data_IF_620202291377
#
_entry.id   IF_620202291377
#
_cell.length_a   1.000
_cell.length_b   1.000
_cell.length_c   1.000
_cell.angle_alpha   90.00
_cell.angle_beta   90.00
_cell.angle_gamma   90.00
#
_symmetry.space_group_name_H-M   'P 1'
#
loop_
_entity.id
_entity.type
_entity.pdbx_description
1 polymer ?
#
# COMPACT_ATOMS: atom_id res chain seq x y z
N UNK A 1 8.46 15.07 8.86
CA UNK A 1 8.86 14.34 8.32
C UNK A 1 7.36 13.46 8.07
N UNK A 2 7.02 13.42 6.73
CA UNK A 2 5.67 12.59 6.36
C UNK A 2 5.61 11.19 6.18
N UNK A 3 4.72 10.85 6.38
CA UNK A 3 4.07 9.08 6.70
C UNK A 3 4.02 8.28 5.66
N UNK A 4 3.77 7.66 5.06
CA UNK A 4 3.88 6.86 3.99
C UNK A 4 3.54 5.74 3.94
N UNK A 5 2.04 4.69 3.91
CA UNK A 5 1.52 3.36 3.95
C UNK A 5 2.26 3.40 1.99
N UNK A 6 2.79 1.68 2.62
CA UNK A 6 3.65 0.75 1.22
C UNK A 6 2.29 0.02 1.25
N UNK A 7 1.59 0.04 -0.47
CA UNK A 7 1.13 -0.68 -0.72
C UNK A 7 1.92 -2.34 -1.08
N UNK A 8 0.97 -3.46 -1.10
CA UNK A 8 1.45 -4.65 -1.59
C UNK A 8 1.88 -4.46 -2.46
N UNK A 9 1.26 -4.14 -4.07
CA UNK A 9 1.75 -4.12 -5.08
C UNK A 9 3.57 -3.50 -5.60
N UNK A 10 3.28 -2.63 -4.52
CA UNK A 10 4.91 -2.03 -4.96
C UNK A 10 5.77 -2.57 -4.58
N UNK A 11 5.84 -3.54 -3.11
CA UNK A 11 6.69 -4.11 -2.45
C UNK A 11 6.53 -5.55 -3.94
N UNK A 12 5.72 -5.85 -4.08
CA UNK A 12 5.82 -6.97 -4.87
C UNK A 12 6.67 -6.67 -6.46
N UNK A 13 6.46 -5.46 -7.14
CA UNK A 13 7.42 -5.01 -7.74
C UNK A 13 8.88 -4.75 -7.54
N UNK A 14 9.10 -4.43 -6.28
CA UNK A 14 10.90 -4.28 -6.40
C UNK A 14 11.09 -5.52 -5.89
N UNK A 15 10.80 -6.37 -5.05
CA UNK A 15 11.26 -7.78 -4.25
C UNK A 15 10.72 -9.14 -5.51
N UNK A 16 10.04 -8.92 -5.88
CA UNK A 16 9.49 -10.08 -7.01
C UNK A 16 9.86 -10.11 -8.00
N UNK A 17 9.16 -10.79 -9.19
CA UNK A 17 9.87 -10.61 -10.54
C UNK A 17 9.74 -9.30 -11.80
N UNK A 18 10.52 -9.83 -12.31
CA UNK A 18 9.83 -8.27 -13.60
C UNK A 18 8.80 -7.88 -13.70
N UNK A 19 8.19 -6.52 -13.45
CA UNK A 19 7.53 -6.27 -13.72
C UNK A 19 7.04 -4.70 -14.55
N UNK A 20 6.84 -4.35 -15.28
CA UNK A 20 6.61 -3.23 -15.85
C UNK A 20 6.57 -1.80 -15.21
N UNK A 21 6.50 -1.96 -13.97
CA UNK A 21 6.41 -1.01 -12.53
C UNK A 21 7.84 -0.98 -11.96
N UNK A 22 8.21 -2.15 -12.08
CA UNK A 22 9.42 -2.47 -10.75
C UNK A 22 10.23 -1.36 -10.95
N UNK A 23 11.15 -0.51 -12.03
CA UNK A 23 11.57 0.57 -11.91
C UNK A 23 11.26 1.94 -11.37
N UNK A 24 10.06 2.10 -11.62
CA UNK A 24 9.08 3.10 -10.83
C UNK A 24 9.08 2.80 -9.61
N UNK A 25 8.42 1.36 -9.16
CA UNK A 25 8.09 1.64 -7.72
C UNK A 25 9.68 1.47 -6.58
N UNK A 26 10.83 1.16 -7.17
CA UNK A 26 12.00 1.12 -6.86
C UNK A 26 12.94 2.65 -6.16
N UNK A 27 12.69 3.42 -7.87
CA UNK A 27 12.94 4.68 -7.66
C UNK A 27 12.49 5.00 -7.28
N UNK A 28 11.01 5.08 -6.66
CA UNK A 28 9.96 6.34 -5.86
C UNK A 28 10.43 5.97 -4.00
N UNK A 29 10.73 4.96 -3.85
CA UNK A 29 11.05 3.88 -2.59
C UNK A 29 12.42 4.92 -2.19
N UNK A 30 13.51 5.11 -3.22
CA UNK A 30 14.62 5.90 -2.71
C UNK A 30 14.64 7.06 -2.82
N UNK A 31 13.65 7.43 -3.51
CA UNK A 31 13.66 9.30 -3.48
C UNK A 31 12.61 9.52 -2.30
N UNK A 32 12.33 9.15 -1.85
CA UNK A 32 10.89 8.97 -0.62
C UNK A 32 11.97 8.42 0.32
N UNK A 33 12.81 8.09 0.84
CA UNK A 33 13.72 7.45 1.18
C UNK A 33 14.05 8.38 2.76
N UNK A 34 14.88 9.81 2.04
CA UNK A 34 15.52 10.22 2.80
C UNK A 34 14.16 11.38 3.89
N UNK A 35 13.29 11.55 3.81
CA UNK A 35 11.84 12.36 4.07
C UNK A 35 10.71 12.08 4.17
N UNK A 36 10.74 10.17 4.26
CA UNK A 36 9.93 9.98 4.61
C UNK A 36 10.10 8.35 5.32
N UNK A 37 9.27 8.17 6.35
CA UNK A 37 8.66 7.33 7.24
C UNK A 37 7.73 6.45 6.49
N UNK A 38 8.54 5.18 6.40
CA UNK A 38 7.40 4.21 5.39
C UNK A 38 7.04 3.13 6.37
N UNK A 39 5.72 2.88 6.37
CA UNK A 39 4.51 1.98 7.61
C UNK A 39 4.27 0.97 6.83
N UNK A 40 4.11 -0.27 7.61
CA UNK A 40 3.76 -1.22 7.00
C UNK A 40 2.92 -1.96 7.95
N UNK A 41 1.77 -2.67 7.61
CA UNK A 41 0.48 -2.45 8.33
C UNK A 41 0.42 -4.72 8.36
N UNK A 42 -0.68 -5.10 8.73
CA UNK A 42 -0.72 -6.36 9.04
C UNK A 42 -1.05 -7.55 8.17
N UNK A 43 -1.66 -5.88 7.27
CA UNK A 43 -2.70 -6.64 6.11
C UNK A 43 -1.53 -6.86 4.74
N UNK A 44 -0.67 -5.83 4.46
CA UNK A 44 0.13 -6.10 3.57
C UNK A 44 1.32 -7.09 4.32
N UNK A 45 1.84 -7.28 4.99
CA UNK A 45 2.64 -8.41 6.18
C UNK A 45 1.72 -10.06 5.84
N UNK A 46 0.40 -9.83 5.18
CA UNK A 46 -0.21 -10.77 4.97
C UNK A 46 0.20 -10.92 4.00
N UNK A 47 -0.06 -10.31 2.74
CA UNK A 47 -0.52 -10.33 1.68
C UNK A 47 1.19 -10.75 0.84
N UNK A 48 1.93 -10.70 1.73
CA UNK A 48 3.63 -10.32 1.08
C UNK A 48 4.34 -12.01 1.77
N UNK A 49 3.08 -13.14 3.24
CA UNK A 49 3.64 -13.89 3.20
C UNK A 49 4.24 -15.12 2.62
N UNK A 50 4.06 -15.48 0.86
CA UNK A 50 4.11 -16.03 0.05
C UNK A 50 5.26 -15.80 -0.10
N UNK A 51 6.17 -14.42 -0.62
CA UNK A 51 7.37 -14.65 -1.04
C UNK A 51 8.44 -14.75 -0.54
N UNK A 52 8.49 -15.27 0.91
CA UNK A 52 9.44 -15.73 1.40
C UNK A 52 9.14 -17.24 2.54
N UNK A 53 10.36 -18.29 2.01
CA UNK A 53 9.73 -19.52 3.09
C UNK A 53 9.57 -19.36 4.32
N UNK A 54 9.86 -18.50 4.79
CA UNK A 54 9.64 -18.46 6.45
C UNK A 54 9.47 -16.72 6.77
N UNK A 55 8.80 -16.07 7.82
CA UNK A 55 8.77 -14.98 8.37
C UNK A 55 9.54 -14.28 8.69
N UNK A 56 10.83 -14.91 8.72
CA UNK A 56 12.49 -14.12 9.03
C UNK A 56 12.93 -14.09 7.83
N UNK A 57 12.82 -14.76 7.23
CA UNK A 57 13.29 -14.45 5.31
C UNK A 57 12.87 -13.36 5.15
N UNK A 58 11.10 -13.20 5.51
CA UNK A 58 10.29 -11.95 4.87
C UNK A 58 11.09 -10.43 5.61
N UNK A 59 11.56 -10.84 7.02
CA UNK A 59 11.62 -9.67 7.68
C UNK A 59 12.80 -9.23 7.30
N UNK A 60 13.73 -9.95 6.66
CA UNK A 60 15.14 -10.29 6.13
C UNK A 60 15.19 -9.33 4.91
N UNK A 61 14.03 -9.21 4.41
CA UNK A 61 14.32 -9.22 2.64
C UNK A 61 13.76 -7.59 2.89
N UNK A 62 13.19 -7.07 3.63
CA UNK A 62 12.45 -5.78 4.14
C UNK A 62 13.40 -5.16 5.36
N UNK A 63 13.93 -5.74 5.67
CA UNK A 63 14.62 -5.09 6.85
C UNK A 63 15.57 -3.68 6.44
N UNK A 64 15.99 -3.34 5.16
CA UNK A 64 16.66 -1.74 4.73
C UNK A 64 15.52 -1.12 4.39
N UNK A 65 14.43 -1.03 4.35
CA UNK A 65 13.41 -0.14 3.88
C UNK A 65 13.06 0.60 5.50
N UNK A 66 13.13 -0.07 6.68
CA UNK A 66 13.33 0.78 8.05
C UNK A 66 12.04 0.62 8.39
N UNK A 67 10.71 0.10 7.86
CA UNK A 67 9.67 0.35 8.10
C UNK A 67 8.78 -0.07 9.73
N UNK A 68 8.31 1.11 9.91
CA UNK A 68 7.28 1.27 10.94
C UNK A 68 6.23 0.40 10.72
N UNK A 69 6.11 -0.66 11.76
CA UNK A 69 4.79 -1.88 11.58
C UNK A 69 3.98 -0.94 12.47
N UNK A 70 2.35 -0.58 12.08
CA UNK A 70 1.22 -0.45 12.62
C UNK A 70 0.42 -1.37 13.07
N UNK A 71 -0.57 -1.64 14.13
CA UNK A 71 -1.56 -2.35 14.20
C UNK A 71 -2.93 -1.58 13.04
N UNK A 72 -3.91 -2.59 12.95
CA UNK A 72 -5.00 -2.21 11.92
C UNK A 72 -5.83 -1.12 12.99
N UNK A 73 -5.99 0.28 13.21
CA UNK A 73 -6.66 1.16 13.63
C UNK A 73 -8.40 0.44 13.58
N UNK A 74 -8.87 0.24 14.90
CA UNK A 74 -10.38 -0.55 14.61
C UNK A 74 -11.27 0.33 14.20
N UNK A 75 -10.63 1.61 14.32
CA UNK A 75 -11.64 2.82 13.44
C UNK A 75 -11.74 2.51 12.19
N UNK A 76 -10.73 1.99 11.82
CA UNK A 76 -10.29 2.10 9.59
C UNK A 76 -11.29 0.65 9.46
N UNK A 77 -11.19 -0.39 10.40
CA UNK A 77 -11.89 -1.39 9.87
C UNK A 77 -13.17 -1.27 9.13
N UNK A 78 -13.87 -0.11 10.21
CA UNK A 78 -15.43 0.13 10.04
C UNK A 78 -15.69 1.06 8.86
N UNK A 79 -14.42 1.70 8.10
CA UNK A 79 -14.47 2.44 7.57
C UNK A 79 -13.89 1.72 6.04
N UNK A 80 -13.20 0.94 6.29
CA UNK A 80 -13.05 -0.41 5.29
C UNK A 80 -14.66 -1.11 4.79
N UNK A 81 -15.09 -1.54 5.71
CA UNK A 81 -16.73 -2.19 5.96
C UNK A 81 -17.58 -1.47 4.86
N UNK A 82 -17.62 0.13 5.06
CA UNK A 82 -18.53 0.78 4.88
C UNK A 82 -18.15 0.82 3.05
N UNK A 83 -16.82 1.38 2.72
CA UNK A 83 -16.22 2.02 1.46
C UNK A 83 -16.44 0.23 0.55
N UNK A 84 -16.32 -1.18 1.34
CA UNK A 84 -16.97 -2.23 0.33
C UNK A 84 -17.67 -2.83 0.44
N UNK A 85 -18.90 -2.17 0.86
CA UNK A 85 -20.47 -2.47 0.63
C UNK A 85 -20.69 -1.56 0.00
N UNK A 86 -20.40 -0.13 -0.75
CA UNK A 86 -20.66 1.03 -1.36
C UNK A 86 -20.07 0.19 -2.64
N UNK A 87 -18.70 -0.31 -2.61
CA UNK A 87 -18.13 -0.97 -3.99
C UNK A 87 -18.84 -2.17 -4.10
N UNK A 88 -19.47 -3.04 -3.63
CA UNK A 88 -20.66 -4.17 -4.22
C UNK A 88 -22.15 -3.70 -4.18
N UNK A 89 -22.29 -2.83 -3.56
CA UNK A 89 -23.77 -2.31 -4.42
C UNK A 89 -23.36 -1.55 -5.58
N UNK A 90 -21.98 -0.55 -6.17
CA UNK A 90 -22.21 0.01 -7.50
C UNK A 90 -21.64 -1.58 -8.93
N UNK A 91 -22.00 -2.58 -7.80
CA UNK A 91 -21.79 -3.33 -9.11
C UNK A 91 -20.31 -4.20 -9.21
N UNK A 92 -19.28 -3.68 -7.93
CA UNK A 92 -18.07 -4.43 -8.02
C UNK A 92 -18.01 -5.74 -8.03
N UNK A 93 -17.60 -6.27 -9.29
CA UNK A 93 -16.59 -7.70 -9.79
C UNK A 93 -15.89 -8.14 -8.32
N UNK A 94 -15.80 -9.19 -8.74
CA UNK A 94 -14.46 -9.45 -7.11
C UNK A 94 -12.99 -9.32 -7.51
N UNK A 95 -12.60 -8.14 -8.48
CA UNK A 95 -11.12 -7.98 -8.45
C UNK A 95 -10.40 -7.12 -7.59
N UNK A 96 -11.42 -6.92 -6.66
CA UNK A 96 -11.71 -5.67 -5.07
C UNK A 96 -11.54 -6.70 -4.09
N UNK A 97 -10.83 -6.82 -3.32
CA UNK A 97 -10.89 -7.70 -1.85
C UNK A 97 -10.96 -6.70 -0.77
N UNK A 98 -11.86 -7.33 -0.09
CA UNK A 98 -11.39 -6.59 1.62
C UNK A 98 -10.10 -6.09 1.97
N UNK A 99 -9.19 -6.57 1.95
CA UNK A 99 -7.56 -6.57 1.90
C UNK A 99 -7.15 -4.86 1.71
N UNK A 100 -7.66 -4.11 0.51
CA UNK A 100 -7.63 -3.30 -0.26
C UNK A 100 -8.58 -2.05 0.20
N UNK A 101 -9.09 -2.77 0.90
CA UNK A 101 -10.56 -1.39 1.66
C UNK A 101 -9.18 -1.13 2.67
N UNK A 102 -9.07 -2.20 2.99
CA UNK A 102 -8.05 -1.97 4.85
C UNK A 102 -6.85 -1.39 4.68
N UNK A 103 -6.65 -1.54 3.59
CA UNK A 103 -5.18 -0.77 3.71
C UNK A 103 -5.25 0.90 3.17
N UNK A 104 -6.48 0.94 2.30
CA UNK A 104 -7.17 2.52 2.09
C UNK A 104 -7.42 2.73 3.11
N UNK A 105 -8.49 2.32 3.61
CA UNK A 105 -8.83 3.22 5.15
C UNK A 105 -7.81 3.05 6.43
N UNK A 106 -6.86 2.53 6.11
CA UNK A 106 -5.76 2.44 7.28
C UNK A 106 -4.95 3.89 6.72
N UNK A 107 -4.85 4.04 5.59
CA UNK A 107 -3.86 5.32 5.29
C UNK A 107 -4.88 6.35 5.78
N UNK A 108 -5.78 6.20 5.44
CA UNK A 108 -6.69 7.92 5.75
C UNK A 108 -7.06 7.66 7.01
N UNK A 109 -7.02 7.06 7.80
CA UNK A 109 -7.50 7.01 9.03
C UNK A 109 -6.56 7.53 10.03
N UNK A 110 -5.07 7.97 9.64
CA UNK A 110 -3.60 7.99 10.63
C UNK A 110 -3.07 8.94 9.51
N UNK A 111 -3.81 9.28 8.25
CA UNK A 111 -3.46 10.63 7.65
C UNK A 111 -2.19 10.28 7.25
N UNK A 112 -1.78 8.51 6.39
CA UNK A 112 -0.69 9.03 6.19
C UNK A 112 -0.95 8.94 4.55
N UNK A 113 0.09 9.25 3.26
CA UNK A 113 0.01 9.34 1.95
C UNK A 113 0.25 7.79 1.69
N UNK A 114 -1.07 7.65 0.69
CA UNK A 114 -0.83 5.65 0.25
C UNK A 114 0.39 5.81 -0.88
N UNK A 115 1.65 4.77 -1.14
CA UNK A 115 2.27 4.70 -2.49
C UNK A 115 1.85 3.40 -3.06
N UNK A 116 1.50 3.47 -3.90
CA UNK A 116 0.53 2.37 -4.80
C UNK A 116 0.23 2.77 -5.97
N UNK A 117 0.83 1.62 -6.93
CA UNK A 117 0.40 1.48 -8.64
C UNK A 117 -0.67 1.87 -9.09
N UNK A 118 -1.63 1.13 -8.30
CA UNK A 118 -3.06 1.12 -9.21
C UNK A 118 -3.86 2.10 -8.13
N UNK A 119 -3.58 3.44 -8.47
CA UNK A 119 -4.68 4.58 -7.79
C UNK A 119 -5.91 4.94 -7.79
N UNK A 120 -6.43 4.76 -9.17
CA UNK A 120 -8.02 4.26 -9.06
C UNK A 120 -8.50 3.67 -8.21
N UNK A 121 -8.26 2.53 -7.94
CA UNK A 121 -8.96 1.64 -6.84
C UNK A 121 -9.69 2.65 -6.04
N UNK A 122 -7.98 3.11 -5.02
CA UNK A 122 -8.33 3.79 -4.10
C UNK A 122 -9.06 5.43 -3.85
N UNK A 123 -9.12 6.01 -4.78
CA UNK A 123 -9.33 7.53 -5.17
C UNK A 123 -11.04 7.63 -5.11
N UNK A 124 -11.83 6.29 -5.48
CA UNK A 124 -13.31 6.23 -5.54
C UNK A 124 -13.85 6.11 -4.23
N UNK A 125 -13.26 5.42 -3.26
CA UNK A 125 -13.42 5.10 -1.98
C UNK A 125 -12.66 5.99 -0.51
N UNK A 126 -11.61 6.74 -0.98
CA UNK A 126 -10.80 7.35 -0.01
C UNK A 126 -10.43 8.74 -1.14
N UNK A 127 -11.86 9.38 -0.75
CA UNK A 127 -11.45 11.13 -1.64
C UNK A 127 -10.25 11.99 -1.21
N UNK A 128 -10.33 11.76 0.21
CA UNK A 128 -9.26 12.46 0.59
C UNK A 128 -7.69 11.86 0.62
N UNK A 129 -7.68 10.72 0.24
CA UNK A 129 -6.37 10.12 0.88
C UNK A 129 -5.50 10.66 -0.73
N UNK A 130 -3.82 11.09 -0.22
CA UNK A 130 -2.99 11.75 -0.85
C UNK A 130 -2.29 10.68 -1.47
N UNK A 131 -2.49 9.86 -2.67
CA UNK A 131 -2.07 8.93 -2.97
C UNK A 131 -0.29 9.16 -4.38
N UNK A 132 0.70 8.04 -4.21
CA UNK A 132 1.75 8.43 -4.49
C UNK A 132 1.74 7.31 -5.45
N UNK A 133 1.83 7.55 -6.60
CA UNK A 133 1.50 6.42 -7.68
C UNK A 133 2.48 6.94 -9.12
N UNK A 134 1.99 6.37 -10.20
CA UNK A 134 2.82 6.76 -11.28
C UNK A 134 2.06 8.03 -12.17
N UNK A 135 1.06 8.06 -12.09
CA UNK A 135 0.58 8.74 -12.52
C UNK A 135 0.54 10.77 -12.19
N UNK A 136 0.71 10.14 -10.68
CA UNK A 136 1.06 11.57 -9.37
C UNK A 136 2.68 11.71 -9.24
N UNK A 137 3.08 10.74 -9.37
CA UNK A 137 4.90 10.79 -9.69
C UNK A 137 5.67 10.43 -10.45
N UNK A 138 5.17 10.81 -11.65
CA UNK A 138 5.88 10.00 -12.68
C UNK A 138 6.98 10.41 -12.56
N UNK A 139 8.35 8.66 -13.02
CA UNK A 139 9.88 9.02 -13.21
C UNK A 139 10.29 10.47 -14.04
N UNK A 140 10.81 11.11 -13.93
CA UNK A 140 11.20 12.35 -14.34
C UNK A 140 12.19 11.65 -15.57
N UNK A 141 12.26 11.97 -16.85
CA UNK A 141 12.90 11.61 -18.08
C UNK A 141 14.21 12.15 -17.89
#
# INVERSE_FOLDING_TARGET
MISVLVDTNVLIDVFGPETRFKEWSAQVILDLRSAARFILTPIVWAELATMAPTEDALAFMLARLEFVREPLPFAAAYQAGLAHAAYRHAGGLRERTLPDFLIGAHAATRSHRLLTRDSTRYRSYFPHLEIISPETHPLSL
#
